data_IF_085407501630
#
_entry.id   IF_085407501630
#
_cell.length_a   1.000
_cell.length_b   1.000
_cell.length_c   1.000
_cell.angle_alpha   90.00
_cell.angle_beta   90.00
_cell.angle_gamma   90.00
#
_symmetry.space_group_name_H-M   'P 1'
#
loop_
_entity.id
_entity.type
_entity.pdbx_description
1 polymer ?
#
# COMPACT_ATOMS: atom_id res chain seq x y z
N UNK A 1 4.60 -12.44 -7.23
CA UNK A 1 4.19 -10.75 -6.99
C UNK A 1 3.79 -10.94 -5.57
N UNK A 2 5.33 -9.67 -5.06
CA UNK A 2 5.48 -9.41 -3.95
C UNK A 2 5.05 -7.67 -3.49
N UNK A 3 3.85 -7.67 -2.84
CA UNK A 3 3.59 -5.98 -2.31
C UNK A 3 4.09 -6.03 -0.46
N UNK A 4 4.95 -4.91 -0.87
CA UNK A 4 5.91 -4.27 1.09
C UNK A 4 4.40 -3.05 0.72
N UNK A 5 3.80 -2.89 2.18
CA UNK A 5 2.89 -1.99 2.17
C UNK A 5 3.20 -1.44 3.91
N UNK A 6 3.87 0.10 3.89
CA UNK A 6 4.09 0.84 4.91
C UNK A 6 2.80 1.74 5.35
N UNK A 7 1.97 2.26 6.57
CA UNK A 7 1.21 3.45 6.74
C UNK A 7 2.13 3.75 7.76
N UNK A 8 2.04 4.93 7.21
CA UNK A 8 2.46 5.89 8.52
C UNK A 8 1.86 7.40 8.85
N UNK A 9 1.60 8.05 9.69
CA UNK A 9 1.23 9.24 9.92
C UNK A 9 -0.36 8.82 10.63
N UNK A 10 -1.38 9.74 10.42
CA UNK A 10 -2.83 9.79 11.20
C UNK A 10 -2.86 9.86 12.61
N UNK A 11 -3.80 9.69 13.23
CA UNK A 11 -4.19 9.74 14.44
C UNK A 11 -3.82 8.55 15.54
N UNK A 12 -2.84 8.54 16.08
CA UNK A 12 -1.85 8.03 17.18
C UNK A 12 -0.54 7.78 16.96
N UNK A 13 0.07 8.35 15.66
CA UNK A 13 1.25 7.79 14.94
C UNK A 13 1.97 6.27 14.73
N UNK A 14 0.82 5.37 15.06
CA UNK A 14 1.30 4.16 14.77
C UNK A 14 1.57 3.60 13.58
N UNK A 15 2.68 3.22 13.27
CA UNK A 15 3.21 2.57 12.25
C UNK A 15 2.46 1.21 11.67
N UNK A 16 2.37 1.38 10.88
CA UNK A 16 1.61 -0.52 10.68
C UNK A 16 1.99 -0.84 9.23
N UNK A 17 1.99 -1.76 8.82
CA UNK A 17 2.92 -2.59 7.92
C UNK A 17 2.41 -4.04 7.22
N UNK A 18 2.68 -4.33 6.25
CA UNK A 18 2.63 -5.44 6.08
C UNK A 18 3.47 -6.28 4.73
N UNK A 19 4.02 -7.20 4.30
CA UNK A 19 4.37 -7.50 3.04
C UNK A 19 3.58 -8.80 2.80
N UNK A 20 3.12 -8.86 1.83
CA UNK A 20 2.44 -10.12 1.37
C UNK A 20 2.90 -10.45 -0.15
N UNK A 21 3.60 -11.99 -0.28
CA UNK A 21 3.72 -12.25 -1.39
C UNK A 21 2.53 -13.21 -2.00
N UNK A 22 2.51 -13.24 -3.00
CA UNK A 22 1.41 -14.02 -4.07
C UNK A 22 1.73 -15.53 -3.87
N UNK A 23 2.97 -15.95 -3.67
CA UNK A 23 3.58 -17.70 -3.97
C UNK A 23 3.38 -17.93 -2.04
N UNK A 24 3.45 -17.13 -1.24
CA UNK A 24 3.20 -17.80 0.27
C UNK A 24 1.58 -17.26 0.57
N UNK A 25 0.50 -16.63 -0.34
CA UNK A 25 -1.11 -16.17 0.23
C UNK A 25 -1.51 -17.63 -0.43
N UNK A 26 -2.18 -17.37 0.72
CA UNK A 26 -3.99 -18.57 -0.27
C UNK A 26 -4.26 -17.74 -1.47
N UNK A 27 -4.74 -19.13 -2.93
CA UNK A 27 -4.51 -18.83 -3.42
C UNK A 27 -5.87 -17.54 -4.17
N UNK A 28 -7.12 -17.59 -3.22
CA UNK A 28 -8.04 -16.50 -3.27
C UNK A 28 -7.66 -15.55 -2.87
N UNK A 29 -6.60 -15.35 -1.90
CA UNK A 29 -6.13 -13.88 -1.32
C UNK A 29 -5.01 -12.85 -2.32
N UNK A 30 -4.18 -14.31 -3.60
CA UNK A 30 -3.42 -14.01 -4.22
C UNK A 30 -3.95 -13.49 -5.70
N UNK A 31 -5.14 -13.72 -5.75
CA UNK A 31 -5.93 -13.70 -7.18
C UNK A 31 -6.63 -11.99 -6.63
N UNK A 32 -6.96 -11.89 -5.38
CA UNK A 32 -7.92 -10.70 -5.00
C UNK A 32 -6.36 -9.58 -5.22
N UNK A 33 -5.43 -9.67 -4.81
CA UNK A 33 -4.91 -8.88 -4.75
C UNK A 33 -3.97 -8.29 -5.92
N UNK A 34 -3.68 -9.45 -6.67
CA UNK A 34 -3.76 -9.18 -8.59
C UNK A 34 -4.35 -7.92 -8.79
N UNK A 35 -5.83 -8.45 -8.76
CA UNK A 35 -6.94 -7.56 -9.45
C UNK A 35 -6.37 -6.38 -8.64
N UNK A 36 -6.69 -6.55 -7.54
CA UNK A 36 -6.43 -4.88 -6.36
C UNK A 36 -5.15 -4.34 -7.03
N UNK A 37 -4.10 -5.12 -7.25
CA UNK A 37 -3.34 -4.10 -8.09
C UNK A 37 -3.10 -3.82 -9.36
N UNK A 38 -3.69 -4.25 -10.03
CA UNK A 38 -4.31 -3.98 -11.76
C UNK A 38 -5.25 -3.11 -11.96
N UNK A 39 -6.47 -3.17 -10.82
CA UNK A 39 -7.50 -2.09 -10.83
C UNK A 39 -6.65 -0.25 -10.35
N UNK A 40 -5.80 -0.57 -9.62
CA UNK A 40 -5.73 0.53 -8.54
C UNK A 40 -5.15 1.48 -9.70
N UNK A 41 -5.01 1.15 -11.00
CA UNK A 41 -4.07 1.82 -11.65
C UNK A 41 -2.62 2.77 -11.23
N UNK A 42 -1.57 2.63 -10.45
CA UNK A 42 -0.24 2.31 -10.29
C UNK A 42 0.71 1.84 -10.51
N UNK A 43 0.74 3.52 -11.47
CA UNK A 43 1.93 3.15 -12.58
C UNK A 43 3.24 3.91 -12.19
N UNK A 44 4.23 3.13 -12.36
CA UNK A 44 5.40 3.79 -12.38
C UNK A 44 5.81 4.81 -10.85
N UNK A 45 7.11 4.63 -10.49
CA UNK A 45 7.51 5.16 -9.32
C UNK A 45 7.36 6.62 -9.06
N UNK A 46 6.42 7.02 -8.19
CA UNK A 46 6.60 8.25 -7.65
C UNK A 46 5.99 8.88 -6.08
N UNK A 47 6.60 9.87 -5.83
CA UNK A 47 5.75 10.39 -4.49
C UNK A 47 4.84 11.58 -4.71
N UNK A 48 3.37 11.40 -4.86
CA UNK A 48 2.71 12.62 -4.17
C UNK A 48 2.20 12.69 -2.56
N UNK A 49 2.78 13.98 -2.05
CA UNK A 49 2.22 14.11 -0.73
C UNK A 49 1.02 15.92 -0.80
N UNK A 50 0.52 15.83 -0.04
CA UNK A 50 -0.20 17.05 -0.11
C UNK A 50 0.57 18.14 1.47
N UNK A 51 0.56 18.90 1.46
CA UNK A 51 0.93 20.36 2.07
C UNK A 51 0.48 19.61 3.66
N UNK A 52 -0.11 19.06 4.07
CA UNK A 52 -0.82 19.32 5.24
C UNK A 52 -0.40 18.00 6.12
N UNK A 53 0.43 17.55 5.28
CA UNK A 53 0.92 15.61 5.43
C UNK A 53 1.35 15.25 7.36
N UNK A 54 0.97 15.96 8.34
CA UNK A 54 1.19 15.58 9.56
C UNK A 54 -0.05 15.34 10.40
N UNK A 55 -1.19 15.58 9.74
CA UNK A 55 -2.61 14.98 10.18
C UNK A 55 -3.51 13.55 9.29
N UNK A 56 -2.59 13.37 8.33
CA UNK A 56 -2.83 12.56 7.04
C UNK A 56 -2.19 11.02 7.57
N UNK A 57 -2.94 10.22 7.17
CA UNK A 57 -2.10 8.82 6.55
C UNK A 57 -1.20 8.91 5.34
N UNK A 58 0.03 8.57 5.36
CA UNK A 58 0.88 8.09 4.64
C UNK A 58 0.83 6.82 4.44
N UNK A 59 1.36 6.57 2.69
CA UNK A 59 1.07 5.01 2.33
C UNK A 59 1.86 5.00 1.26
N UNK A 60 2.95 4.06 1.69
CA UNK A 60 4.53 3.34 0.71
C UNK A 60 3.63 2.02 0.74
N UNK A 61 3.65 2.00 -0.92
CA UNK A 61 3.95 0.95 -1.47
C UNK A 61 4.19 0.42 -2.82
N UNK A 62 5.21 -0.62 -2.10
CA UNK A 62 5.85 -0.84 -3.40
C UNK A 62 5.67 -2.34 -3.87
N UNK A 63 5.51 -2.89 -5.27
CA UNK A 63 4.66 -3.84 -6.09
C UNK A 63 5.93 -4.22 -6.90
N UNK A 64 6.78 -5.46 -6.45
CA UNK A 64 7.41 -6.38 -7.47
C UNK A 64 6.42 -7.56 -7.72
N UNK A 65 7.16 -7.63 -9.60
CA UNK A 65 6.24 -8.95 -10.36
C UNK A 65 5.48 -8.49 -11.29
N UNK A 66 5.81 -9.58 -12.36
CA UNK A 66 5.25 -9.62 -13.48
C UNK A 66 5.30 -8.11 -14.76
N UNK A 67 6.11 -7.22 -13.89
CA UNK A 67 6.63 -5.79 -14.51
C UNK A 67 7.56 -5.01 -14.17
N UNK A 68 7.81 -4.05 -14.04
CA UNK A 68 9.11 -3.29 -13.38
C UNK A 68 8.74 -2.65 -12.32
N UNK A 69 9.42 -3.12 -11.06
CA UNK A 69 9.04 -2.13 -10.20
C UNK A 69 8.42 -0.77 -9.75
N UNK A 70 7.09 -1.11 -9.27
CA UNK A 70 6.77 0.43 -8.80
C UNK A 70 6.63 0.65 -7.15
N UNK A 71 6.93 1.72 -7.14
CA UNK A 71 6.93 2.19 -5.39
C UNK A 71 6.44 3.54 -5.59
N UNK A 72 5.14 4.08 -4.73
CA UNK A 72 4.43 5.24 -4.60
C UNK A 72 4.24 5.34 -3.46
N UNK A 73 4.52 6.92 -3.23
CA UNK A 73 4.39 7.41 -1.75
C UNK A 73 2.90 7.94 -1.94
N UNK A 74 2.10 8.00 -1.15
CA UNK A 74 0.79 8.70 -1.01
C UNK A 74 0.14 8.97 0.23
N UNK A 75 -0.72 9.86 0.16
CA UNK A 75 -1.63 10.25 1.56
C UNK A 75 -3.37 10.25 1.13
N UNK A 76 -3.89 10.30 1.87
CA UNK A 76 -5.39 10.17 1.76
C UNK A 76 -6.13 10.78 1.02
N UNK A 77 -5.52 12.45 1.09
CA UNK A 77 -5.77 13.34 -0.76
C UNK A 77 -5.37 12.98 -1.79
N UNK A 78 -4.32 12.48 -2.01
CA UNK A 78 -3.70 12.10 -3.24
C UNK A 78 -3.58 10.47 -3.88
N UNK A 79 -4.56 9.52 -2.71
CA UNK A 79 -4.59 8.73 -3.04
C UNK A 79 -6.07 8.40 -4.26
N UNK A 80 -5.44 7.99 -4.98
CA UNK A 80 -6.69 7.62 -6.22
C UNK A 80 -7.87 6.96 -5.88
N UNK A 81 -9.43 7.16 -5.69
CA UNK A 81 -10.14 6.47 -5.80
C UNK A 81 -10.07 4.65 -5.84
N UNK A 82 -9.38 4.27 -7.20
CA UNK A 82 -9.29 3.23 -7.71
C UNK A 82 -8.31 2.48 -6.71
N UNK A 83 -7.31 3.06 -5.98
CA UNK A 83 -5.95 2.15 -5.17
C UNK A 83 -6.76 2.60 -3.99
N UNK A 84 -7.96 2.89 -3.62
CA UNK A 84 -8.80 2.94 -2.29
C UNK A 84 -8.88 1.82 -1.38
N UNK A 85 -9.12 0.59 -3.02
CA UNK A 85 -9.70 -0.82 -2.32
C UNK A 85 -8.65 -1.47 -2.27
N UNK A 86 -7.27 -1.01 -2.72
CA UNK A 86 -5.96 -1.69 -2.68
C UNK A 86 -5.22 -1.78 -1.55
N UNK A 87 -5.41 -0.20 -1.25
CA UNK A 87 -4.96 -0.01 0.35
C UNK A 87 -5.72 -0.11 1.55
N UNK A 88 -7.44 -0.48 1.42
CA UNK A 88 -7.75 -1.38 2.17
C UNK A 88 -7.66 -2.93 2.76
N UNK A 89 -7.49 -3.42 1.53
CA UNK A 89 -6.58 -4.85 1.52
C UNK A 89 -5.44 -4.71 2.86
N UNK A 90 -4.64 -3.77 2.15
CA UNK A 90 -3.51 -3.80 3.21
C UNK A 90 -3.27 -3.60 4.06
N UNK A 91 -3.99 -2.51 4.34
CA UNK A 91 -4.60 -1.96 5.74
C UNK A 91 -5.48 -3.33 6.76
N UNK A 92 -5.97 -4.09 5.66
CA UNK A 92 -6.51 -5.28 6.73
C UNK A 92 -6.20 -6.52 7.20
N UNK A 93 -4.56 -7.04 6.08
CA UNK A 93 -3.59 -7.34 6.66
C UNK A 93 -2.22 -6.58 7.60
N UNK A 94 -2.62 -5.73 7.91
CA UNK A 94 -1.06 -5.08 8.51
C UNK A 94 -1.46 -5.30 9.87
N UNK A 95 -0.07 -5.62 10.17
CA UNK A 95 -0.07 -5.21 11.50
C UNK A 95 0.36 -4.19 12.31
N UNK A 96 0.41 -3.95 14.13
CA UNK A 96 1.27 -2.99 13.90
C UNK A 96 3.03 -2.89 13.85
N UNK A 97 3.69 -1.92 13.37
CA UNK A 97 5.23 -2.70 13.20
C UNK A 97 6.24 -1.65 14.73
N UNK A 98 6.42 -2.38 15.63
CA UNK A 98 7.20 -1.21 16.63
C UNK A 98 8.24 -0.18 15.52
N UNK A 99 8.07 0.79 15.97
CA UNK A 99 9.25 2.06 15.89
C UNK A 99 10.66 1.48 16.25
N UNK A 100 11.09 1.57 15.46
CA UNK A 100 12.81 1.01 15.63
C UNK A 100 13.25 2.17 16.01
#
# INVERSE_FOLDING_TARGET
MRVQFVQSGGYAGAVKGCELDTATLAPDAAQQLQKLVQDSGLSGSHESLSKTGRDLGQYEITVEGHGPKIAVVLDDETLPAAAKPLVGFLKKNSRPVPLK
#
